data_IF_255542094608
#
_entry.id   IF_255542094608
#
_cell.length_a   1.000
_cell.length_b   1.000
_cell.length_c   1.000
_cell.angle_alpha   90.00
_cell.angle_beta   90.00
_cell.angle_gamma   90.00
#
_symmetry.space_group_name_H-M   'P 1'
#
loop_
_entity.id
_entity.type
_entity.pdbx_description
1 polymer ?
#
# COMPACT_ATOMS: atom_id res chain seq x y z
N UNK A 1 26.82 58.83 -56.01
CA UNK A 1 26.74 58.22 -56.74
C UNK A 1 25.88 56.86 -57.02
N UNK A 2 24.77 56.70 -57.69
CA UNK A 2 24.39 55.94 -58.78
C UNK A 2 23.57 54.94 -58.09
N UNK A 3 22.21 55.25 -58.25
CA UNK A 3 21.39 54.46 -59.61
C UNK A 3 21.41 53.54 -59.69
N UNK A 4 20.44 52.95 -60.17
CA UNK A 4 19.11 51.98 -60.93
C UNK A 4 18.96 50.61 -60.62
N UNK A 5 17.93 50.57 -60.29
CA UNK A 5 16.67 50.43 -61.66
C UNK A 5 16.68 48.90 -61.79
N UNK A 6 15.33 48.21 -61.76
CA UNK A 6 14.33 47.97 -62.26
C UNK A 6 13.48 46.27 -62.21
N UNK A 7 12.43 46.99 -61.80
CA UNK A 7 11.29 46.35 -62.07
C UNK A 7 10.80 45.45 -63.24
N UNK A 8 10.96 43.84 -62.96
CA UNK A 8 10.47 43.19 -64.17
C UNK A 8 9.38 42.36 -63.57
N UNK A 9 8.05 42.90 -63.93
CA UNK A 9 6.62 42.16 -64.10
C UNK A 9 7.13 41.43 -65.11
N UNK A 10 7.20 39.51 -64.24
CA UNK A 10 6.64 38.38 -65.07
C UNK A 10 5.43 38.70 -65.88
N UNK A 11 5.04 38.77 -67.23
CA UNK A 11 4.18 38.12 -67.75
C UNK A 11 4.32 36.17 -67.61
N UNK A 12 2.75 36.37 -66.52
CA UNK A 12 2.42 34.90 -67.07
C UNK A 12 1.63 34.51 -68.70
N UNK A 13 2.53 33.78 -68.99
CA UNK A 13 2.12 33.08 -70.38
C UNK A 13 0.80 31.87 -70.17
N UNK A 14 -0.61 32.91 -70.58
CA UNK A 14 -1.20 32.10 -70.49
C UNK A 14 -1.72 30.77 -71.39
N UNK A 15 -1.37 29.81 -71.08
CA UNK A 15 -1.35 28.70 -72.32
C UNK A 15 -2.81 28.65 -72.43
N UNK A 16 -2.76 28.54 -73.75
CA UNK A 16 -4.27 28.32 -75.07
C UNK A 16 -4.23 27.13 -75.45
N UNK A 17 -5.28 26.05 -75.82
CA UNK A 17 -5.51 25.51 -76.35
C UNK A 17 -6.01 25.66 -78.14
N UNK A 18 -5.42 24.79 -78.72
CA UNK A 18 -5.19 24.44 -80.24
C UNK A 18 -6.24 25.87 -80.70
N UNK A 19 -7.77 26.23 -80.63
CA UNK A 19 -8.73 26.82 -80.81
C UNK A 19 -8.36 28.74 -79.99
N UNK A 20 -7.13 28.71 -79.40
CA UNK A 20 -6.79 30.26 -78.91
C UNK A 20 -7.49 30.60 -77.42
N UNK A 21 -8.04 29.73 -76.77
CA UNK A 21 -8.89 29.80 -75.78
C UNK A 21 -8.17 29.77 -74.42
N UNK A 22 -8.37 30.24 -73.12
CA UNK A 22 -7.43 30.16 -71.97
C UNK A 22 -7.45 28.76 -71.43
N UNK A 23 -6.97 27.97 -71.09
CA UNK A 23 -6.92 26.76 -70.05
C UNK A 23 -6.88 27.35 -69.04
N UNK A 24 -8.26 27.40 -68.58
CA UNK A 24 -8.42 26.90 -66.54
C UNK A 24 -7.91 25.32 -66.31
N UNK A 25 -6.68 26.00 -65.80
CA UNK A 25 -6.21 25.37 -64.19
C UNK A 25 -7.00 24.77 -63.84
N UNK A 26 -7.31 23.67 -63.74
CA UNK A 26 -8.27 23.47 -62.25
C UNK A 26 -7.85 22.90 -61.17
N UNK A 27 -7.69 23.66 -59.99
CA UNK A 27 -7.53 23.61 -58.72
C UNK A 27 -7.10 21.95 -58.15
N UNK A 28 -6.01 21.92 -58.40
CA UNK A 28 -6.08 19.94 -57.87
C UNK A 28 -6.06 20.50 -56.48
N UNK A 29 -7.02 19.18 -55.93
CA UNK A 29 -8.02 19.60 -54.35
C UNK A 29 -6.76 19.06 -54.05
N UNK A 30 -5.90 19.96 -52.70
CA UNK A 30 -4.52 18.85 -51.56
C UNK A 30 -5.42 17.42 -51.47
N UNK A 31 -4.74 16.58 -51.49
CA UNK A 31 -4.70 15.27 -51.22
C UNK A 31 -5.18 15.19 -49.44
N UNK A 32 -6.61 14.47 -49.54
CA UNK A 32 -6.97 13.74 -48.10
C UNK A 32 -5.60 13.30 -46.82
N UNK A 33 -4.84 13.01 -47.43
CA UNK A 33 -3.76 12.94 -46.19
C UNK A 33 -3.67 14.09 -45.22
N UNK A 34 -3.46 15.24 -45.66
CA UNK A 34 -3.57 16.26 -44.74
C UNK A 34 -4.73 16.45 -43.98
N UNK A 35 -5.46 15.94 -44.05
CA UNK A 35 -7.16 16.04 -43.27
C UNK A 35 -7.01 14.91 -42.51
N UNK A 36 -6.45 13.55 -42.83
CA UNK A 36 -6.43 12.37 -42.02
C UNK A 36 -4.91 12.37 -40.26
N UNK A 37 -4.07 13.47 -40.93
CA UNK A 37 -2.88 13.86 -40.07
C UNK A 37 -3.80 14.52 -38.75
N UNK A 38 -4.32 15.33 -39.13
CA UNK A 38 -4.98 16.71 -38.18
C UNK A 38 -5.78 15.45 -37.56
N UNK A 39 -6.81 15.27 -37.88
CA UNK A 39 -7.90 13.79 -37.14
C UNK A 39 -7.59 13.10 -36.18
N UNK A 40 -5.69 12.52 -36.80
CA UNK A 40 -5.07 11.36 -35.95
C UNK A 40 -4.83 12.03 -34.87
N UNK A 41 -3.89 13.26 -34.85
CA UNK A 41 -3.38 13.89 -34.02
C UNK A 41 -4.51 15.18 -32.91
N UNK A 42 -6.05 15.31 -33.34
CA UNK A 42 -6.63 15.73 -32.06
C UNK A 42 -7.03 14.20 -31.85
N UNK A 43 -7.28 12.76 -32.26
CA UNK A 43 -7.45 11.60 -31.68
C UNK A 43 -6.40 11.51 -30.40
N UNK A 44 -5.27 12.09 -30.92
CA UNK A 44 -3.89 11.23 -29.83
C UNK A 44 -3.95 12.65 -28.85
N UNK A 45 -4.27 13.45 -28.81
CA UNK A 45 -4.17 14.64 -27.69
C UNK A 45 -5.62 14.38 -27.11
N UNK A 46 -6.78 14.08 -27.45
CA UNK A 46 -7.67 13.58 -26.96
C UNK A 46 -7.33 12.69 -25.79
N UNK A 47 -6.83 11.41 -26.16
CA UNK A 47 -6.38 10.60 -25.79
C UNK A 47 -5.69 10.97 -24.42
N UNK A 48 -4.40 11.41 -24.71
CA UNK A 48 -3.66 12.00 -23.40
C UNK A 48 -4.25 12.79 -22.99
N UNK A 49 -5.04 13.90 -23.16
CA UNK A 49 -5.90 14.61 -22.38
C UNK A 49 -6.58 13.79 -21.37
N UNK A 50 -7.21 12.92 -21.51
CA UNK A 50 -8.04 11.89 -20.60
C UNK A 50 -6.95 11.45 -20.34
N UNK A 51 -5.88 10.49 -20.39
CA UNK A 51 -5.00 10.16 -19.58
C UNK A 51 -4.43 11.16 -18.45
N UNK A 52 -4.15 12.24 -18.88
CA UNK A 52 -3.78 13.25 -17.81
C UNK A 52 -5.46 13.66 -17.09
N UNK A 53 -5.99 13.89 -17.34
CA UNK A 53 -7.57 13.98 -16.43
C UNK A 53 -7.58 12.84 -15.45
N UNK A 54 -7.66 11.45 -16.47
CA UNK A 54 -7.47 10.29 -14.94
C UNK A 54 -5.81 10.39 -14.60
N UNK A 55 -5.29 10.85 -14.59
CA UNK A 55 -4.02 10.68 -13.45
C UNK A 55 -3.70 11.65 -12.53
N UNK A 56 -4.57 12.82 -12.99
CA UNK A 56 -4.89 14.50 -12.17
C UNK A 56 -5.69 13.67 -11.26
N UNK A 57 -6.97 13.25 -11.33
CA UNK A 57 -7.81 13.14 -10.50
C UNK A 57 -7.71 12.03 -9.72
N UNK A 58 -6.61 10.89 -10.38
CA UNK A 58 -6.42 10.06 -9.71
C UNK A 58 -4.94 10.27 -8.31
N UNK A 59 -4.35 11.69 -9.09
CA UNK A 59 -3.43 12.16 -7.71
C UNK A 59 -4.07 12.93 -6.96
N UNK A 60 -5.41 13.74 -6.96
CA UNK A 60 -6.04 14.50 -6.24
C UNK A 60 -6.72 13.63 -5.32
N UNK A 61 -7.31 12.50 -5.46
CA UNK A 61 -8.02 11.54 -4.94
C UNK A 61 -7.11 10.89 -3.82
N UNK A 62 -5.72 10.86 -4.38
CA UNK A 62 -5.04 9.90 -3.22
C UNK A 62 -4.76 10.34 -2.29
N UNK A 63 -4.03 12.23 -2.03
CA UNK A 63 -4.02 12.99 -0.80
C UNK A 63 -5.44 13.16 -0.38
N UNK A 64 -6.64 13.08 -0.30
CA UNK A 64 -7.89 12.91 0.25
C UNK A 64 -7.37 12.15 1.21
N UNK A 65 -6.91 10.63 1.22
CA UNK A 65 -7.00 9.51 1.52
C UNK A 65 -6.01 8.87 2.65
N UNK A 66 -5.13 9.96 2.60
CA UNK A 66 -3.88 9.90 3.86
C UNK A 66 -4.33 10.97 4.94
N UNK A 67 -4.10 10.67 6.22
CA UNK A 67 -4.19 10.74 7.29
C UNK A 67 -3.38 10.73 8.18
N UNK A 68 -2.72 12.12 9.07
CA UNK A 68 -1.69 11.70 10.25
C UNK A 68 -2.45 12.22 11.73
N UNK A 69 -2.35 11.42 12.49
CA UNK A 69 -2.43 11.70 13.86
C UNK A 69 -1.66 11.41 14.75
N UNK A 70 -1.42 12.45 15.71
CA UNK A 70 -0.37 12.13 16.80
C UNK A 70 -0.98 12.51 18.41
N UNK A 71 -1.27 11.56 19.15
CA UNK A 71 -1.36 11.32 20.43
C UNK A 71 -0.24 12.01 21.42
N UNK A 72 -1.09 12.49 22.54
CA UNK A 72 -0.07 12.91 23.49
C UNK A 72 0.45 12.10 24.18
N UNK A 73 -0.18 10.76 24.69
CA UNK A 73 0.01 8.94 25.10
C UNK A 73 0.16 8.00 24.28
N UNK A 74 0.83 6.70 24.59
CA UNK A 74 0.55 5.57 23.96
C UNK A 74 -1.44 5.13 24.10
N UNK A 75 -1.65 5.43 25.61
CA UNK A 75 -3.05 4.76 25.79
C UNK A 75 -3.99 5.65 25.29
N UNK A 76 -3.70 6.77 24.75
CA UNK A 76 -4.31 8.06 23.94
C UNK A 76 -4.30 7.71 22.11
N UNK A 77 -3.19 7.08 21.98
CA UNK A 77 -3.59 6.11 20.54
C UNK A 77 -4.05 4.65 20.83
N UNK A 78 -3.51 4.18 21.37
CA UNK A 78 -4.58 3.08 21.52
C UNK A 78 -6.17 3.51 21.52
N UNK A 79 -6.52 4.28 22.49
CA UNK A 79 -7.67 4.40 22.55
C UNK A 79 -8.41 4.88 21.21
N UNK A 80 -8.06 5.75 20.68
CA UNK A 80 -8.51 6.61 19.88
C UNK A 80 -8.39 5.72 18.10
N UNK A 81 -7.38 5.05 18.23
CA UNK A 81 -7.16 3.88 17.07
C UNK A 81 -8.03 2.91 17.34
N UNK A 82 -8.35 2.37 18.81
CA UNK A 82 -9.59 1.27 19.11
C UNK A 82 -10.90 1.62 18.85
N UNK A 83 -11.40 3.12 19.22
CA UNK A 83 -12.57 3.70 18.71
C UNK A 83 -12.73 3.48 17.24
N UNK A 84 -11.60 4.15 16.33
CA UNK A 84 -11.75 3.92 14.84
C UNK A 84 -11.92 2.82 14.35
N UNK A 85 -11.80 1.36 15.36
CA UNK A 85 -12.07 0.01 14.68
C UNK A 85 -13.42 -0.16 14.66
N UNK A 86 -13.64 0.24 16.13
CA UNK A 86 -14.91 -0.35 16.72
C UNK A 86 -16.09 0.35 15.75
N UNK A 87 -15.95 1.43 15.44
CA UNK A 87 -16.73 2.43 14.87
C UNK A 87 -17.00 1.83 13.20
N UNK A 88 -15.81 1.01 12.65
CA UNK A 88 -15.87 0.46 11.35
C UNK A 88 -16.41 -1.00 11.57
N UNK A 89 -16.00 -1.47 12.55
CA UNK A 89 -17.13 -2.99 12.51
C UNK A 89 -18.77 -2.91 13.38
N UNK A 90 -18.61 -1.97 13.63
CA UNK A 90 -20.23 -1.19 13.57
C UNK A 90 -21.08 -0.93 12.38
N UNK A 91 -20.34 -0.11 11.62
CA UNK A 91 -20.83 -0.31 10.10
C UNK A 91 -20.75 -1.30 9.43
N UNK A 92 -19.22 -2.09 9.08
CA UNK A 92 -18.97 -3.64 8.39
C UNK A 92 -19.36 -4.76 9.34
N UNK A 93 -20.18 -5.33 10.16
CA UNK A 93 -20.25 -6.18 11.38
C UNK A 93 -19.25 -7.26 10.46
N UNK A 94 -19.60 -7.88 9.06
CA UNK A 94 -18.76 -9.02 8.51
C UNK A 94 -17.26 -8.34 8.08
N UNK A 95 -16.70 -7.28 8.50
CA UNK A 95 -15.33 -6.85 8.28
C UNK A 95 -14.22 -8.06 7.96
N UNK A 96 -13.58 -7.55 7.33
CA UNK A 96 -11.98 -8.66 7.22
C UNK A 96 -11.10 -7.82 7.76
N UNK A 97 -10.68 -8.11 9.00
CA UNK A 97 -9.21 -7.30 9.55
C UNK A 97 -8.39 -7.90 9.96
N UNK A 98 -7.17 -7.14 9.10
CA UNK A 98 -5.74 -7.64 9.31
C UNK A 98 -5.02 -7.21 10.45
N UNK A 99 -4.72 -8.29 11.14
CA UNK A 99 -4.03 -8.17 12.83
C UNK A 99 -2.59 -7.91 12.38
N UNK A 100 -2.04 -6.99 13.16
CA UNK A 100 -0.46 -6.44 13.47
C UNK A 100 0.03 -7.76 14.49
N UNK A 101 1.30 -8.03 14.35
CA UNK A 101 1.75 -9.07 15.28
C UNK A 101 3.22 -8.09 15.93
N UNK A 102 3.40 -8.94 17.62
CA UNK A 102 4.23 -8.58 17.92
C UNK A 102 3.99 -7.72 19.21
N UNK A 103 4.68 -6.31 19.70
CA UNK A 103 3.99 -5.75 21.28
C UNK A 103 3.89 -4.86 20.65
N UNK A 104 3.97 -4.12 19.90
CA UNK A 104 3.50 -2.49 19.38
C UNK A 104 1.96 -2.50 19.48
N UNK A 105 0.87 -3.32 19.17
CA UNK A 105 -0.14 -3.20 18.92
C UNK A 105 -1.01 -3.60 20.79
N UNK A 106 0.09 -4.41 21.33
CA UNK A 106 -0.43 -4.98 22.51
C UNK A 106 -1.57 -4.03 23.50
N UNK A 107 -1.26 -3.17 23.46
CA UNK A 107 -2.19 -1.96 23.73
C UNK A 107 -3.75 -1.52 23.66
N UNK A 108 -3.46 -1.95 22.12
CA UNK A 108 -4.74 -1.83 21.12
C UNK A 108 -5.90 -2.61 21.33
N UNK A 109 -5.51 -4.25 21.68
CA UNK A 109 -5.76 -5.63 21.71
C UNK A 109 -6.18 -5.20 23.14
N UNK A 110 -5.86 -5.22 24.39
CA UNK A 110 -6.26 -4.97 25.81
C UNK A 110 -7.47 -3.83 25.72
N UNK A 111 -7.39 -2.48 24.72
CA UNK A 111 -8.30 -1.96 25.02
C UNK A 111 -9.46 -2.03 24.09
N UNK A 112 -9.64 -3.12 22.95
CA UNK A 112 -10.63 -3.64 22.36
C UNK A 112 -11.29 -5.17 23.31
N UNK A 113 -10.44 -5.94 24.00
CA UNK A 113 -10.75 -6.47 24.58
C UNK A 113 -11.39 -5.97 25.91
N UNK A 114 -11.73 -4.82 26.43
CA UNK A 114 -12.07 -3.89 27.27
C UNK A 114 -13.62 -3.72 27.05
N UNK A 115 -13.62 -2.81 25.79
CA UNK A 115 -15.01 -2.08 24.94
C UNK A 115 -15.78 -4.10 24.57
N UNK A 116 -15.22 -5.23 24.65
CA UNK A 116 -15.79 -6.31 24.37
C UNK A 116 -16.62 -6.90 25.60
N UNK A 117 -16.04 -6.54 26.63
CA UNK A 117 -16.24 -7.16 28.18
C UNK A 117 -17.06 -6.41 28.66
N UNK A 118 -17.33 -4.77 28.18
CA UNK A 118 -18.19 -3.93 28.43
C UNK A 118 -19.29 -3.74 27.55
N UNK A 119 -19.64 -4.51 26.63
CA UNK A 119 -20.91 -5.22 25.93
C UNK A 119 -20.70 -4.22 25.00
N UNK A 120 -19.79 -3.24 24.56
CA UNK A 120 -19.88 -1.89 23.25
C UNK A 120 -19.91 -2.82 21.88
N UNK A 121 -19.10 -3.67 22.35
CA UNK A 121 -19.12 -4.31 20.24
C UNK A 121 -19.10 -5.90 20.85
N UNK A 122 -19.06 -5.95 19.43
CA UNK A 122 -19.01 -8.21 19.77
C UNK A 122 -18.58 -7.97 17.67
N UNK A 123 -17.58 -9.19 18.06
CA UNK A 123 -16.86 -9.70 16.48
C UNK A 123 -16.78 -10.61 16.19
N UNK A 124 -18.28 -11.35 16.45
CA UNK A 124 -18.87 -12.49 16.61
C UNK A 124 -18.85 -12.66 15.08
N UNK A 125 -18.88 -11.85 14.13
CA UNK A 125 -19.27 -12.34 12.85
C UNK A 125 -17.76 -10.95 11.90
N UNK A 126 -16.69 -10.94 12.39
CA UNK A 126 -15.70 -10.27 11.93
C UNK A 126 -14.31 -11.47 11.80
N UNK A 127 -13.88 -11.22 10.41
CA UNK A 127 -13.14 -12.27 9.97
C UNK A 127 -11.51 -11.55 10.02
N UNK A 128 -10.29 -12.31 11.24
CA UNK A 128 -9.22 -11.84 11.42
C UNK A 128 -8.09 -12.88 10.48
N UNK A 129 -7.25 -11.73 10.14
CA UNK A 129 -6.08 -12.66 9.48
C UNK A 129 -4.63 -11.89 10.31
N UNK A 130 -3.98 -12.85 10.30
CA UNK A 130 -2.29 -12.58 10.35
C UNK A 130 -1.63 -11.50 9.02
N UNK A 131 -0.87 -11.00 9.61
CA UNK A 131 0.39 -10.41 8.78
C UNK A 131 2.18 -11.44 8.79
N UNK A 132 2.04 -11.58 9.70
CA UNK A 132 3.25 -12.24 9.72
C UNK A 132 3.45 -13.86 10.98
N UNK A 133 4.59 -14.37 10.64
CA UNK A 133 4.83 -15.32 11.94
C UNK A 133 6.19 -16.00 11.36
N UNK A 134 6.45 -16.86 12.56
CA UNK A 134 8.02 -17.33 12.65
C UNK A 134 7.44 -19.37 11.88
N UNK A 135 8.20 -19.81 10.69
CA UNK A 135 8.24 -20.89 10.70
C UNK A 135 8.81 -21.87 11.34
N UNK A 136 7.87 -23.07 11.11
CA UNK A 136 8.41 -24.16 12.25
C UNK A 136 7.59 -24.29 13.38
N UNK A 137 6.87 -23.83 14.28
CA UNK A 137 6.64 -22.92 14.93
C UNK A 137 4.86 -23.77 15.18
N UNK A 138 4.86 -24.68 16.58
CA UNK A 138 3.44 -25.12 16.36
C UNK A 138 2.27 -24.17 17.09
N UNK A 139 1.42 -24.28 16.64
CA UNK A 139 0.23 -23.29 17.49
C UNK A 139 0.08 -23.19 18.28
N UNK A 140 1.15 -23.72 19.24
CA UNK A 140 1.08 -24.05 20.92
C UNK A 140 2.13 -23.34 21.57
N UNK A 141 2.44 -22.68 20.95
CA UNK A 141 4.51 -22.69 21.18
C UNK A 141 4.37 -21.05 21.32
N UNK A 142 4.46 -20.67 22.54
CA UNK A 142 4.78 -19.70 23.40
C UNK A 142 5.17 -18.35 22.70
N UNK A 143 6.36 -18.59 21.81
CA UNK A 143 6.74 -18.16 20.54
C UNK A 143 6.45 -17.89 18.98
N UNK A 144 5.28 -18.47 19.10
CA UNK A 144 4.55 -18.35 17.75
C UNK A 144 3.71 -17.17 17.53
N UNK A 145 3.43 -16.67 16.69
CA UNK A 145 2.72 -15.37 16.54
C UNK A 145 0.94 -15.61 16.53
N UNK A 146 1.00 -16.96 15.99
CA UNK A 146 -0.40 -17.67 16.02
C UNK A 146 -1.02 -17.72 17.58
N UNK A 147 -0.10 -18.68 17.96
CA UNK A 147 0.11 -18.06 19.84
C UNK A 147 -0.65 -17.24 20.24
N UNK A 148 0.42 -16.00 19.91
CA UNK A 148 0.17 -14.96 20.50
C UNK A 148 -0.89 -14.10 20.54
N UNK A 149 -1.27 -14.29 19.07
CA UNK A 149 -2.73 -13.71 18.67
C UNK A 149 -3.53 -13.80 19.48
N UNK A 150 -4.24 -15.25 19.20
CA UNK A 150 -4.85 -16.12 19.64
C UNK A 150 -5.44 -15.92 21.31
N UNK A 151 -4.01 -16.68 22.31
CA UNK A 151 -4.20 -16.15 23.75
C UNK A 151 -3.90 -14.55 24.00
N UNK A 152 -3.74 -13.59 23.53
CA UNK A 152 -3.57 -12.38 24.02
C UNK A 152 -4.72 -11.50 23.61
N UNK A 153 -5.54 -12.01 22.21
CA UNK A 153 -6.44 -11.52 21.95
C UNK A 153 -7.84 -11.84 21.49
N UNK A 154 -7.92 -13.09 20.55
CA UNK A 154 -9.26 -13.31 20.24
C UNK A 154 -9.64 -14.67 20.79
N UNK A 155 -9.00 -15.69 21.48
CA UNK A 155 -9.32 -16.04 22.91
C UNK A 155 -10.53 -14.90 23.80
N UNK A 156 -10.12 -13.86 23.83
CA UNK A 156 -10.77 -12.99 24.99
C UNK A 156 -12.21 -12.27 24.35
N UNK A 157 -12.47 -12.65 23.10
CA UNK A 157 -13.80 -11.75 22.67
C UNK A 157 -14.48 -13.36 22.33
N UNK A 158 -15.61 -12.75 21.17
CA UNK A 158 -16.57 -13.79 20.89
C UNK A 158 -16.29 -14.04 19.16
N UNK A 159 -14.71 -13.56 18.99
CA UNK A 159 -14.26 -14.16 17.72
C UNK A 159 -14.38 -15.73 17.70
N UNK A 160 -15.20 -16.27 16.74
CA UNK A 160 -15.28 -17.88 15.75
C UNK A 160 -14.38 -18.00 15.39
N UNK A 161 -14.15 -19.62 15.56
CA UNK A 161 -12.50 -20.04 14.82
C UNK A 161 -12.87 -20.01 13.90
N UNK A 162 -13.98 -20.55 13.31
CA UNK A 162 -14.38 -20.70 11.70
C UNK A 162 -14.01 -19.42 10.62
N UNK A 163 -13.67 -18.10 11.07
CA UNK A 163 -13.55 -16.59 10.89
C UNK A 163 -11.99 -16.05 11.46
N UNK A 164 -11.30 -17.08 11.41
CA UNK A 164 -9.70 -16.84 12.75
C UNK A 164 -8.73 -17.02 10.94
N UNK A 165 -8.59 -16.89 10.35
CA UNK A 165 -7.55 -17.00 9.11
C UNK A 165 -6.41 -16.48 9.54
N UNK A 166 -5.20 -17.36 10.54
CA UNK A 166 -3.77 -16.50 10.69
C UNK A 166 -3.30 -17.61 10.14
N UNK A 167 -2.11 -16.81 9.43
CA UNK A 167 -0.87 -17.57 8.66
C UNK A 167 -0.27 -19.06 9.45
N UNK A 168 -0.57 -20.22 8.86
CA UNK A 168 0.12 -21.15 9.42
C UNK A 168 1.46 -21.15 9.05
N UNK A 169 2.54 -21.43 10.59
CA UNK A 169 3.29 -20.95 10.91
C UNK A 169 4.14 -23.04 10.64
N UNK A 170 3.37 -23.81 10.54
CA UNK A 170 3.35 -25.09 11.01
C UNK A 170 4.34 -25.49 9.58
N UNK A 171 5.39 -26.84 9.65
CA UNK A 171 5.79 -27.40 8.62
C UNK A 171 7.39 -28.14 8.89
N UNK A 172 7.89 -28.49 8.66
CA UNK A 172 9.47 -29.14 8.78
C UNK A 172 10.54 -28.62 7.78
N UNK A 173 10.00 -27.98 6.62
CA UNK A 173 10.86 -27.89 5.67
C UNK A 173 10.43 -26.73 4.69
N UNK A 174 11.22 -25.89 3.66
CA UNK A 174 10.65 -24.66 3.17
C UNK A 174 9.74 -24.76 2.14
N UNK A 175 9.89 -25.97 1.57
CA UNK A 175 8.14 -26.51 0.87
C UNK A 175 6.64 -26.38 1.38
N UNK A 176 7.20 -26.62 2.76
CA UNK A 176 5.15 -26.72 3.48
C UNK A 176 5.33 -25.24 4.03
N UNK A 177 6.58 -24.46 4.04
CA UNK A 177 6.10 -22.73 4.48
C UNK A 177 5.60 -21.82 3.06
N UNK A 178 6.10 -22.72 2.06
CA UNK A 178 6.13 -22.05 0.85
C UNK A 178 4.39 -22.28 0.16
N UNK A 179 4.11 -23.72 0.41
CA UNK A 179 2.87 -24.01 0.40
C UNK A 179 1.80 -23.19 0.92
N UNK A 180 2.17 -22.85 2.53
CA UNK A 180 1.24 -22.12 3.90
C UNK A 180 1.11 -20.91 2.77
N UNK A 181 2.38 -20.37 1.89
CA UNK A 181 2.13 -19.13 1.81
C UNK A 181 1.27 -18.85 0.65
N UNK A 182 1.55 -19.84 -0.37
CA UNK A 182 0.04 -19.68 -1.62
C UNK A 182 -1.27 -20.35 -0.89
N UNK A 183 -1.41 -21.14 -0.05
CA UNK A 183 -3.04 -21.30 0.19
C UNK A 183 -3.20 -19.66 1.14
N UNK A 184 -2.32 -19.16 1.82
CA UNK A 184 -3.01 -17.82 2.33
C UNK A 184 -3.43 -16.43 1.42
N UNK A 185 -2.41 -16.65 0.12
CA UNK A 185 -2.29 -16.16 -0.80
C UNK A 185 -3.66 -16.00 -2.06
N UNK A 186 -3.88 -17.42 -2.31
CA UNK A 186 -5.64 -18.02 -2.10
C UNK A 186 -6.93 -17.23 -1.69
N UNK A 187 -6.70 -17.44 -0.25
CA UNK A 187 -7.75 -17.06 0.80
C UNK A 187 -7.37 -15.27 0.28
N UNK A 188 -6.41 -14.83 0.75
CA UNK A 188 -6.54 -13.58 0.32
C UNK A 188 -7.15 -12.93 -1.04
N UNK A 189 -7.06 -13.80 -2.18
CA UNK A 189 -7.60 -13.16 -3.58
C UNK A 189 -9.06 -13.51 -3.87
N UNK A 190 -9.76 -14.01 -2.75
CA UNK A 190 -11.25 -14.22 -3.00
C UNK A 190 -11.45 -12.98 -2.65
N UNK A 191 -11.23 -11.93 -1.54
CA UNK A 191 -11.64 -10.89 -1.48
C UNK A 191 -10.66 -10.44 -0.78
N UNK A 192 -10.27 -8.96 -0.71
CA UNK A 192 -9.56 -8.06 0.20
C UNK A 192 -9.79 -7.86 1.50
N UNK A 193 -8.28 -7.91 2.16
CA UNK A 193 -9.09 -7.31 3.57
C UNK A 193 -9.67 -5.69 3.60
N UNK A 194 -10.51 -5.71 4.59
CA UNK A 194 -11.32 -4.09 4.49
C UNK A 194 -10.65 -3.17 5.60
N UNK A 195 -9.93 -3.71 6.29
CA UNK A 195 -9.12 -2.75 7.17
C UNK A 195 -7.60 -3.94 7.42
N UNK A 196 -6.58 -3.36 6.95
CA UNK A 196 -5.10 -3.96 7.82
C UNK A 196 -5.14 -2.89 8.63
N UNK A 197 -4.56 -3.40 10.42
CA UNK A 197 -3.81 -3.05 11.18
C UNK A 197 -2.34 -3.08 10.74
N UNK A 198 -1.48 -2.17 11.25
CA UNK A 198 -0.35 -2.42 10.63
C UNK A 198 0.62 -1.55 12.04
N UNK A 199 1.60 -2.74 12.04
CA UNK A 199 2.81 -1.86 13.00
C UNK A 199 4.04 -1.99 12.18
N UNK A 200 4.80 -1.14 12.37
CA UNK A 200 6.02 -1.45 11.17
C UNK A 200 7.85 -1.27 12.15
N UNK A 201 8.55 -1.48 11.68
CA UNK A 201 10.04 -1.58 12.27
C UNK A 201 10.63 -0.45 12.80
N UNK A 202 11.59 0.04 13.10
CA UNK A 202 12.87 1.28 12.90
C UNK A 202 13.30 1.79 11.86
N UNK A 203 13.37 0.76 10.96
CA UNK A 203 13.79 0.58 9.89
C UNK A 203 12.79 0.58 8.53
N UNK A 204 11.52 0.94 8.98
CA UNK A 204 10.39 0.84 8.37
C UNK A 204 9.88 -0.48 7.95
N UNK A 205 10.82 -1.68 7.98
CA UNK A 205 10.13 -3.07 7.69
C UNK A 205 8.58 -3.02 8.30
N UNK A 206 7.90 -4.23 7.25
CA UNK A 206 6.66 -4.38 7.62
C UNK A 206 6.16 -5.63 7.45
N UNK A 207 6.08 -6.45 8.61
CA UNK A 207 6.22 -7.82 8.71
C UNK A 207 7.81 -8.13 8.74
N UNK A 208 7.91 -9.15 8.21
CA UNK A 208 9.56 -9.47 7.61
C UNK A 208 9.60 -9.19 6.58
N UNK A 209 8.90 -7.90 5.64
CA UNK A 209 9.43 -7.50 4.51
C UNK A 209 10.88 -6.02 5.29
N UNK A 210 12.21 -6.72 5.23
CA UNK A 210 12.80 -6.08 5.23
C UNK A 210 13.10 -4.87 4.01
N UNK A 211 14.31 -3.78 4.74
CA UNK A 211 14.65 -2.74 3.39
C UNK A 211 14.86 -3.61 2.30
N UNK A 212 14.90 -3.12 1.38
CA UNK A 212 15.28 -3.40 -0.44
C UNK A 212 14.12 -4.61 -0.70
N UNK A 213 13.70 -4.98 0.24
CA UNK A 213 12.14 -5.91 -0.41
C UNK A 213 11.40 -5.91 -1.64
N UNK A 214 11.40 -6.47 -2.59
CA UNK A 214 10.65 -6.53 -3.42
C UNK A 214 9.04 -6.08 -3.39
N UNK A 215 8.62 -5.06 -3.72
CA UNK A 215 6.99 -4.59 -3.49
C UNK A 215 6.21 -5.23 -4.29
N UNK A 216 5.93 -5.99 -4.89
CA UNK A 216 5.20 -6.79 -5.82
C UNK A 216 5.15 -8.14 -5.37
N UNK A 217 5.55 -8.84 -4.35
CA UNK A 217 5.84 -10.18 -3.88
C UNK A 217 4.40 -10.04 -2.90
N UNK A 218 3.46 -11.05 -3.28
CA UNK A 218 2.66 -11.43 -2.37
C UNK A 218 3.15 -12.40 -1.29
N UNK A 219 2.20 -12.87 -0.23
CA UNK A 219 2.31 -13.70 1.06
C UNK A 219 3.41 -14.48 0.54
N UNK A 220 4.87 -14.85 0.94
CA UNK A 220 5.76 -14.88 1.33
C UNK A 220 6.34 -15.86 1.99
N UNK A 221 7.61 -16.43 1.75
CA UNK A 221 8.30 -17.34 2.90
C UNK A 221 9.53 -16.32 3.01
N UNK A 222 10.52 -15.81 4.04
CA UNK A 222 11.74 -14.59 4.08
C UNK A 222 12.61 -15.98 4.48
N UNK A 223 13.98 -16.50 4.38
CA UNK A 223 14.92 -16.43 5.23
C UNK A 223 15.13 -15.03 5.93
N UNK A 224 15.13 -15.67 7.42
CA UNK A 224 15.92 -14.70 8.25
C UNK A 224 17.45 -14.75 7.76
N UNK A 225 18.20 -13.36 7.68
CA UNK A 225 19.26 -12.99 7.95
C UNK A 225 20.19 -13.48 9.32
N UNK A 226 21.43 -13.87 9.60
CA UNK A 226 22.06 -14.02 10.73
C UNK A 226 22.07 -13.26 11.76
N UNK A 227 22.31 -12.01 11.51
CA UNK A 227 22.07 -11.03 12.31
C UNK A 227 20.48 -10.78 13.14
N UNK A 228 19.23 -11.16 11.59
CA UNK A 228 17.79 -10.85 12.53
C UNK A 228 17.91 -12.30 13.49
N UNK A 229 18.44 -13.46 12.92
CA UNK A 229 18.49 -14.61 13.89
C UNK A 229 18.78 -14.36 15.43
N UNK A 230 20.29 -13.61 15.31
CA UNK A 230 21.24 -13.39 16.53
C UNK A 230 19.84 -12.47 17.40
N UNK A 231 19.38 -10.95 17.17
CA UNK A 231 18.54 -10.35 17.43
C UNK A 231 17.13 -10.86 18.37
N UNK A 232 16.84 -12.15 17.35
CA UNK A 232 15.80 -12.92 18.04
C UNK A 232 15.93 -14.13 18.78
N UNK A 233 17.40 -14.89 18.89
CA UNK A 233 17.67 -15.78 19.87
C UNK A 233 17.43 -15.38 21.69
N UNK A 234 17.34 -13.87 21.70
CA UNK A 234 17.23 -13.97 22.79
C UNK A 234 15.40 -14.11 23.23
N UNK A 235 14.93 -14.13 22.32
CA UNK A 235 13.35 -15.22 22.60
C UNK A 235 13.54 -16.09 22.61
N UNK A 236 14.18 -17.34 21.79
CA UNK A 236 14.04 -18.58 21.74
C UNK A 236 14.91 -19.06 22.62
N UNK A 237 15.74 -18.20 23.20
CA UNK A 237 16.49 -19.19 24.07
C UNK A 237 18.16 -19.46 23.55
N UNK A 238 18.31 -19.39 22.73
CA UNK A 238 19.39 -19.73 21.86
C UNK A 238 19.52 -19.88 20.21
N UNK A 239 20.52 -19.54 19.79
CA UNK A 239 20.53 -19.40 18.13
C UNK A 239 19.88 -20.53 17.28
N UNK A 240 20.38 -21.50 18.06
CA UNK A 240 19.74 -23.33 17.15
C UNK A 240 18.46 -23.21 17.31
N UNK A 241 18.00 -22.69 18.51
CA UNK A 241 16.14 -22.86 18.74
C UNK A 241 15.81 -21.67 17.88
N UNK A 242 16.08 -20.77 16.84
CA UNK A 242 15.59 -19.46 16.41
C UNK A 242 15.46 -19.94 15.00
N UNK A 243 14.08 -19.98 14.62
CA UNK A 243 13.42 -20.11 13.35
C UNK A 243 14.79 -19.48 12.16
N UNK A 244 15.12 -20.13 11.05
CA UNK A 244 15.55 -19.91 10.22
C UNK A 244 14.49 -18.99 8.79
N UNK A 245 13.38 -19.16 8.86
CA UNK A 245 12.32 -19.18 8.28
C UNK A 245 11.74 -18.61 9.20
N UNK A 246 10.93 -16.83 8.23
CA UNK A 246 9.62 -16.54 8.11
C UNK A 246 8.51 -16.29 7.40
N UNK A 247 7.41 -16.99 7.61
CA UNK A 247 6.12 -16.32 6.12
C UNK A 247 5.46 -14.86 6.35
N UNK A 248 4.98 -14.22 5.55
CA UNK A 248 4.90 -12.82 5.85
C UNK A 248 4.13 -12.41 4.48
N UNK A 249 2.94 -11.78 4.78
CA UNK A 249 1.83 -11.25 4.01
C UNK A 249 2.84 -10.07 3.15
N UNK A 250 3.49 -10.13 1.93
CA UNK A 250 4.17 -9.15 1.28
C UNK A 250 3.83 -8.01 1.17
N UNK A 251 4.29 -6.91 1.02
CA UNK A 251 3.98 -5.71 0.42
C UNK A 251 2.85 -5.69 -0.39
N UNK A 252 2.86 -6.17 -1.66
CA UNK A 252 1.94 -6.24 -1.98
C UNK A 252 0.04 -6.35 -1.88
N UNK A 253 0.04 -7.49 -0.85
CA UNK A 253 -0.96 -7.89 -0.22
C UNK A 253 -1.27 -7.00 0.63
N UNK A 254 -0.29 -6.34 1.38
CA UNK A 254 -0.99 -5.63 2.38
C UNK A 254 -1.51 -4.09 1.62
N UNK A 255 -0.85 -3.61 0.79
CA UNK A 255 -1.37 -2.30 -0.64
C UNK A 255 -2.73 -2.69 -1.10
N UNK A 256 -3.12 -4.22 -1.11
CA UNK A 256 -4.27 -4.80 -1.55
C UNK A 256 -5.75 -4.46 -0.51
N UNK A 257 -5.03 -4.08 0.90
CA UNK A 257 -6.29 -3.76 2.11
C UNK A 257 -7.11 -2.77 1.43
N UNK A 258 -8.68 -2.53 1.83
CA UNK A 258 -9.10 -1.50 0.99
C UNK A 258 -8.73 -0.60 1.88
N UNK A 259 -8.78 -0.09 3.48
CA UNK A 259 -7.96 0.64 4.42
C UNK A 259 -6.69 0.41 5.05
N UNK A 260 -5.89 1.01 5.56
CA UNK A 260 -4.75 0.85 6.41
C UNK A 260 -4.36 2.06 8.16
N UNK A 261 -4.53 1.38 9.05
CA UNK A 261 -4.33 1.74 9.71
C UNK A 261 -3.11 1.78 10.51
N UNK A 262 -2.05 2.30 10.39
CA UNK A 262 -0.95 2.02 10.80
C UNK A 262 -0.45 2.98 12.04
N UNK A 263 -0.17 1.70 13.09
CA UNK A 263 0.49 2.74 14.50
C UNK A 263 1.98 2.18 14.32
N UNK A 264 2.59 3.57 15.63
CA UNK A 264 3.53 3.37 15.90
C UNK A 264 3.83 4.31 17.30
N UNK A 265 4.32 3.62 18.42
CA UNK A 265 5.15 4.04 19.27
C UNK A 265 6.44 4.03 19.95
N UNK A 266 7.04 5.42 20.49
CA UNK A 266 8.21 5.25 20.69
C UNK A 266 8.86 5.98 19.93
N UNK A 267 10.25 6.30 20.35
CA UNK A 267 11.07 7.23 19.61
C UNK A 267 11.49 6.65 18.13
N UNK A 268 12.32 5.50 18.94
CA UNK A 268 12.79 4.47 17.46
C UNK A 268 11.62 4.24 16.68
N UNK A 269 10.70 4.23 16.50
CA UNK A 269 9.57 4.70 15.24
C UNK A 269 9.58 5.96 14.86
N UNK A 270 10.66 7.24 15.00
CA UNK A 270 9.99 8.40 14.69
C UNK A 270 10.72 8.99 13.16
N UNK A 271 11.96 8.02 12.66
CA UNK A 271 12.58 7.90 11.58
C UNK A 271 11.59 7.13 10.54
N UNK A 272 11.16 6.15 10.74
CA UNK A 272 10.34 5.34 9.82
C UNK A 272 8.89 6.24 9.68
N UNK A 273 8.62 7.12 10.47
CA UNK A 273 6.94 7.75 10.86
C UNK A 273 7.37 9.09 9.82
N UNK A 274 8.59 9.79 10.04
CA UNK A 274 8.76 10.80 8.79
C UNK A 274 9.12 10.38 7.66
N UNK A 275 9.87 9.11 7.64
CA UNK A 275 10.42 8.81 5.45
C UNK A 275 8.62 8.20 5.39
N UNK A 276 7.63 7.73 6.46
CA UNK A 276 6.43 7.49 5.34
C UNK A 276 5.90 8.70 5.61
N UNK A 277 5.47 9.82 6.47
CA UNK A 277 4.72 10.79 5.73
C UNK A 277 5.32 12.19 5.44
N UNK A 278 6.59 12.40 5.28
CA UNK A 278 7.09 13.19 4.50
C UNK A 278 8.35 13.01 4.07
N UNK A 279 8.61 11.37 3.80
CA UNK A 279 9.41 11.29 2.81
C UNK A 279 8.94 10.94 1.47
N UNK A 280 9.60 9.86 0.61
CA UNK A 280 9.69 9.07 -0.75
C UNK A 280 9.56 7.96 -0.91
N UNK A 281 8.75 7.65 -2.02
CA UNK A 281 8.52 5.98 -2.02
C UNK A 281 10.06 5.35 -2.41
N UNK A 282 10.09 4.70 -1.69
CA UNK A 282 11.54 3.64 -1.62
C UNK A 282 11.39 2.58 -1.22
N UNK A 283 11.95 1.87 -1.58
CA UNK A 283 12.54 0.46 -0.90
C UNK A 283 13.40 0.07 0.00
N UNK A 284 13.93 1.21 0.40
CA UNK A 284 14.99 1.56 2.17
C UNK A 284 14.08 1.54 3.28
N UNK A 285 12.67 2.00 3.46
CA UNK A 285 12.04 2.14 3.90
C UNK A 285 10.67 1.54 3.72
N UNK A 286 10.36 0.26 3.59
CA UNK A 286 9.17 -0.35 3.10
C UNK A 286 7.53 0.00 3.47
N UNK A 287 7.62 0.87 4.80
CA UNK A 287 6.29 1.43 5.30
C UNK A 287 6.02 2.56 4.37
N UNK A 288 7.47 3.05 3.33
CA UNK A 288 7.01 4.80 2.51
C UNK A 288 6.11 3.54 1.20
N UNK A 289 6.11 2.39 1.43
CA UNK A 289 4.96 1.66 0.15
C UNK A 289 3.59 1.77 0.14
N UNK A 290 2.82 2.60 1.59
CA UNK A 290 1.86 3.20 1.85
C UNK A 290 1.45 4.31 1.66
N UNK A 291 2.26 4.75 1.07
CA UNK A 291 2.25 6.45 0.13
C UNK A 291 1.78 6.11 -1.25
N UNK A 292 2.00 5.12 -1.84
CA UNK A 292 1.39 4.19 -3.28
C UNK A 292 -0.08 3.83 -2.68
N UNK A 293 -0.66 3.80 -1.39
CA UNK A 293 -1.94 3.01 -1.30
C UNK A 293 -3.18 3.24 -1.73
N UNK A 294 -3.94 2.66 -2.37
CA UNK A 294 -5.29 3.21 -3.40
C UNK A 294 -6.11 3.75 -2.87
N UNK A 295 -6.56 3.32 -1.60
CA UNK A 295 -7.42 3.22 -0.25
C UNK A 295 -6.93 4.20 0.74
N UNK A 296 -7.48 4.44 2.05
CA UNK A 296 -7.33 5.19 3.07
C UNK A 296 -6.26 4.58 3.78
N UNK A 297 -5.25 5.31 3.94
CA UNK A 297 -4.80 5.48 5.00
C UNK A 297 -4.22 6.12 6.09
N UNK A 298 -4.28 5.64 7.25
CA UNK A 298 -4.23 6.37 8.85
C UNK A 298 -3.09 6.41 10.01
N UNK A 299 -2.22 7.07 9.39
CA UNK A 299 -1.39 6.96 10.12
C UNK A 299 -1.48 7.72 11.86
N UNK A 300 -1.01 6.88 13.13
CA UNK A 300 -1.30 7.16 14.00
C UNK A 300 -0.12 6.99 15.24
N UNK A 301 0.30 7.87 15.74
CA UNK A 301 1.51 8.12 16.59
C UNK A 301 1.66 8.33 17.91
N UNK A 302 2.27 8.03 19.00
CA UNK A 302 1.93 8.35 20.45
C UNK A 302 2.72 9.93 19.80
N UNK A 303 3.47 10.77 20.73
CA UNK A 303 3.88 12.10 20.93
C UNK A 303 6.06 11.48 20.65
N UNK A 304 6.11 10.81 20.94
CA UNK A 304 7.64 10.14 20.49
C UNK A 304 7.69 9.91 18.82
N UNK A 305 6.60 8.64 18.73
CA UNK A 305 6.83 8.32 17.38
C UNK A 305 6.71 9.67 16.11
N UNK A 306 5.46 10.33 16.87
CA UNK A 306 5.36 11.83 15.85
C UNK A 306 6.46 12.87 16.09
N UNK A 307 7.31 12.74 16.67
CA UNK A 307 8.15 14.05 16.96
C UNK A 307 8.80 14.83 16.14
N UNK A 308 9.13 14.00 14.90
CA UNK A 308 10.22 14.22 13.86
C UNK A 308 9.04 15.09 12.74
N UNK A 309 8.01 15.32 12.97
CA UNK A 309 6.21 15.55 12.59
C UNK A 309 6.15 16.97 12.97
N UNK A 310 6.75 17.79 11.84
CA UNK A 310 6.53 19.39 12.85
C UNK A 310 5.26 19.95 12.22
N UNK A 311 5.36 19.43 10.60
CA UNK A 311 3.87 20.32 10.00
C UNK A 311 3.63 18.87 9.27
N UNK A 312 2.10 18.69 9.23
CA UNK A 312 1.57 17.42 8.44
C UNK A 312 1.45 18.68 6.70
N UNK A 313 2.43 18.27 5.76
CA UNK A 313 2.10 18.48 4.82
C UNK A 313 1.15 17.47 4.13
N UNK A 314 0.11 18.62 3.58
CA UNK A 314 -1.32 17.22 2.72
C UNK A 314 -1.01 16.75 1.36
N UNK A 315 0.46 16.09 1.71
CA UNK A 315 1.02 15.50 0.61
C UNK A 315 1.83 14.14 1.26
N UNK A 316 0.76 13.57 2.53
CA UNK A 316 0.60 12.05 2.67
C UNK A 316 -0.45 11.47 2.43
#
# INVERSE_FOLDING_TARGET
>A
MEEKDKNQKGQELLEVDEKGKPIEKKEEKKPAAESFTHVLAIFLFLVLLGLFLRIFVFYKNTDKNKNFHKYKTPEDLFRNVGEAIIRFIKQKPKARIGLASGTSPEGLYQYLIHKYEKGEISFKDVEFFSIDGFCGLSKTDPNSYYYSLTNNFLSKIDAQEKNIHLLNEEGSNLQDFEKNAEEYNKLLAEKPIDLQILSFGENGHIGFNEPNTNFELLTHVVELTPEKREDKSKIFGSLDKTPKYAITQGVKSVLQAKEVIAIAKGQGKAQAVCDLVNGVYTKKSPITALRNHNGKVTVCTDEEAGAKIKEFNKLF
#
